data_IF_207439491439
#
_entry.id   IF_207439491439
#
_cell.length_a   1.000
_cell.length_b   1.000
_cell.length_c   1.000
_cell.angle_alpha   90.00
_cell.angle_beta   90.00
_cell.angle_gamma   90.00
#
_symmetry.space_group_name_H-M   'P 1'
#
loop_
_entity.id
_entity.type
_entity.pdbx_description
1 polymer ?
#
# COMPACT_ATOMS: atom_id res chain seq x y z
N UNK A 1 -39.01 11.05 -1.84
CA UNK A 1 -38.03 10.96 -0.79
C UNK A 1 -39.03 11.38 0.23
N UNK A 2 -39.34 11.56 1.39
CA UNK A 2 -40.39 11.43 2.73
C UNK A 2 -39.64 12.98 3.45
N UNK A 3 -40.30 13.84 3.49
CA UNK A 3 -39.87 15.25 4.16
C UNK A 3 -40.07 15.03 5.43
N UNK A 4 -38.97 15.60 6.11
CA UNK A 4 -38.87 15.09 7.73
C UNK A 4 -39.98 15.79 8.47
N UNK A 5 -40.74 15.44 9.17
CA UNK A 5 -42.19 16.06 9.81
C UNK A 5 -41.83 16.83 10.59
N UNK A 6 -40.59 17.60 10.72
CA UNK A 6 -40.84 19.00 11.82
C UNK A 6 -39.95 20.30 10.38
N UNK A 7 -40.54 20.39 9.35
CA UNK A 7 -40.19 21.24 8.28
C UNK A 7 -40.89 22.61 8.71
N UNK A 8 -39.80 23.44 8.78
CA UNK A 8 -40.50 25.23 8.71
C UNK A 8 -40.85 25.55 7.24
N UNK A 9 -41.71 26.15 6.90
CA UNK A 9 -41.99 26.29 5.79
C UNK A 9 -41.18 27.67 5.13
N UNK A 10 -40.61 27.41 3.88
CA UNK A 10 -39.81 28.18 3.83
C UNK A 10 -38.34 28.38 3.63
N UNK A 11 -37.93 27.33 4.43
CA UNK A 11 -36.51 26.63 4.55
C UNK A 11 -36.11 25.44 3.52
N UNK A 12 -34.88 25.32 3.43
CA UNK A 12 -34.71 24.24 2.47
C UNK A 12 -34.31 23.24 3.62
N UNK A 13 -34.53 22.16 3.73
CA UNK A 13 -34.93 21.31 4.85
C UNK A 13 -33.35 20.72 5.19
N UNK A 14 -32.41 20.67 3.61
CA UNK A 14 -31.55 20.45 3.83
C UNK A 14 -30.08 21.42 4.01
N UNK A 15 -30.23 22.59 4.41
CA UNK A 15 -29.29 23.56 4.50
C UNK A 15 -28.69 23.63 5.59
N UNK A 16 -29.38 23.08 7.03
CA UNK A 16 -28.97 22.56 8.15
C UNK A 16 -28.23 21.10 8.05
N UNK A 17 -27.33 20.25 7.29
CA UNK A 17 -26.73 19.18 7.20
C UNK A 17 -25.36 19.58 7.67
N UNK A 18 -24.63 19.30 8.76
CA UNK A 18 -23.21 19.93 8.94
C UNK A 18 -22.61 19.39 7.33
N UNK A 19 -22.16 20.65 6.97
CA UNK A 19 -21.37 20.62 5.50
C UNK A 19 -19.79 19.56 6.42
N UNK A 20 -19.99 18.25 5.73
CA UNK A 20 -18.54 17.32 6.29
C UNK A 20 -17.59 18.21 6.17
N UNK A 21 -16.65 18.59 7.08
CA UNK A 21 -15.22 18.95 6.76
C UNK A 21 -14.95 18.74 6.26
N UNK A 22 -14.64 19.72 4.71
CA UNK A 22 -13.72 19.16 3.85
C UNK A 22 -12.19 19.21 4.23
N UNK A 23 -11.68 17.97 5.00
CA UNK A 23 -10.18 17.89 4.70
C UNK A 23 -9.58 18.05 3.75
N UNK A 24 -9.15 19.80 3.50
CA UNK A 24 -8.24 20.47 2.68
C UNK A 24 -7.43 19.57 2.60
N UNK A 25 -6.83 18.55 2.46
CA UNK A 25 -6.00 17.63 2.15
C UNK A 25 -4.64 18.65 0.96
N UNK A 26 -4.73 19.43 0.72
CA UNK A 26 -3.99 20.44 -0.01
C UNK A 26 -2.59 20.61 0.94
N UNK A 27 -2.32 19.17 1.29
CA UNK A 27 -0.77 19.53 2.14
C UNK A 27 0.50 19.29 1.36
N UNK A 28 1.21 20.43 0.63
CA UNK A 28 2.32 20.47 -0.62
C UNK A 28 3.17 19.46 -0.03
N UNK A 29 3.22 18.36 -0.84
CA UNK A 29 4.47 17.61 -0.17
C UNK A 29 5.68 18.11 -1.15
N UNK A 30 6.66 18.06 0.22
CA UNK A 30 7.74 18.67 0.42
C UNK A 30 8.54 18.00 -1.19
N UNK A 31 9.49 19.06 -2.33
CA UNK A 31 10.01 18.71 -2.90
C UNK A 31 11.42 17.14 -2.67
N UNK A 32 11.39 17.41 -1.73
CA UNK A 32 12.35 15.81 -1.25
C UNK A 32 11.15 14.70 -1.35
N UNK A 33 10.33 15.03 -0.79
CA UNK A 33 9.79 13.98 -0.32
C UNK A 33 8.66 13.19 -1.81
N UNK A 34 9.01 14.18 -2.84
CA UNK A 34 8.75 13.76 -4.12
C UNK A 34 9.51 13.47 -5.15
N UNK A 35 10.55 13.24 -4.87
CA UNK A 35 11.97 12.68 -4.84
C UNK A 35 12.08 11.18 -4.63
N UNK A 36 12.11 11.27 -3.12
CA UNK A 36 11.82 9.87 -2.29
C UNK A 36 10.93 8.87 -3.47
N UNK A 37 9.58 9.39 -3.37
CA UNK A 37 8.49 8.53 -4.03
C UNK A 37 8.67 8.31 -5.14
N UNK A 38 9.38 9.35 -6.03
CA UNK A 38 9.62 8.94 -7.83
C UNK A 38 10.69 8.08 -7.54
N UNK A 39 12.13 7.71 -6.41
CA UNK A 39 12.64 6.65 -6.24
C UNK A 39 12.29 5.44 -6.66
N UNK A 40 10.84 5.53 -4.98
CA UNK A 40 10.40 4.46 -4.69
C UNK A 40 9.59 3.59 -6.21
N UNK A 41 8.71 4.44 -6.79
CA UNK A 41 8.04 3.63 -8.04
C UNK A 41 8.87 3.20 -9.30
N UNK A 42 10.40 4.43 -9.30
CA UNK A 42 10.95 3.42 -10.51
C UNK A 42 11.71 1.97 -10.01
N UNK A 43 12.02 2.19 -8.89
CA UNK A 43 12.53 0.74 -8.09
C UNK A 43 10.95 -0.62 -8.21
N UNK A 44 10.07 0.05 -7.51
CA UNK A 44 8.86 -1.31 -7.54
C UNK A 44 8.66 -1.79 -8.84
N UNK A 45 8.78 -0.76 -10.23
CA UNK A 45 8.63 -0.76 -11.60
C UNK A 45 9.50 -1.70 -12.11
N UNK A 46 10.43 -1.60 -12.14
CA UNK A 46 11.99 -2.44 -12.49
C UNK A 46 11.50 -4.07 -11.65
N UNK A 47 11.42 -4.12 -10.51
CA UNK A 47 10.93 -5.18 -9.89
C UNK A 47 9.78 -5.78 -10.60
N UNK A 48 8.64 -5.10 -10.78
CA UNK A 48 7.14 -5.46 -11.20
C UNK A 48 7.43 -5.98 -12.64
N UNK A 49 8.23 -5.22 -13.40
CA UNK A 49 8.35 -5.40 -14.75
C UNK A 49 9.28 -6.46 -15.44
N UNK A 50 9.57 -7.21 -14.27
CA UNK A 50 10.92 -8.52 -14.30
C UNK A 50 10.10 -9.71 -13.68
N UNK A 51 9.07 -9.34 -12.80
CA UNK A 51 8.33 -10.88 -12.46
C UNK A 51 6.88 -10.64 -13.22
N UNK A 52 6.59 -9.56 -14.08
CA UNK A 52 5.80 -9.78 -15.00
C UNK A 52 5.52 -10.76 -16.20
N UNK A 53 7.11 -10.46 -16.45
CA UNK A 53 7.38 -11.78 -17.52
C UNK A 53 7.65 -12.80 -17.19
N UNK A 54 7.56 -13.52 -16.16
CA UNK A 54 7.30 -14.86 -15.77
C UNK A 54 6.16 -15.22 -14.70
N UNK A 55 5.38 -14.26 -14.63
CA UNK A 55 3.13 -14.89 -14.31
C UNK A 55 2.64 -15.04 -15.47
N UNK A 56 1.89 -16.23 -15.27
CA UNK A 56 0.37 -16.54 -16.14
C UNK A 56 -0.54 -14.97 -15.75
N UNK A 57 -1.74 -15.03 -16.99
CA UNK A 57 -1.76 -13.80 -17.44
C UNK A 57 -3.18 -13.38 -16.28
N UNK A 58 -3.27 -14.83 -15.29
CA UNK A 58 -4.55 -14.51 -13.69
C UNK A 58 -3.99 -13.80 -12.89
N UNK A 59 -2.14 -14.25 -12.77
CA UNK A 59 -1.27 -13.70 -11.82
C UNK A 59 -0.99 -12.32 -11.70
N UNK A 60 -0.82 -11.74 -13.37
CA UNK A 60 -0.80 -11.07 -13.53
C UNK A 60 -1.43 -9.73 -13.09
N UNK A 61 -3.12 -10.08 -13.50
CA UNK A 61 -4.12 -9.31 -13.37
C UNK A 61 -4.23 -9.59 -11.52
N UNK A 62 -4.21 -10.54 -10.95
CA UNK A 62 -4.15 -10.49 -9.05
C UNK A 62 -3.32 -9.43 -8.75
N UNK A 63 -2.00 -9.31 -9.09
CA UNK A 63 -1.34 -8.63 -8.68
C UNK A 63 -1.44 -7.03 -9.10
N UNK A 64 -1.74 -7.27 -10.42
CA UNK A 64 -1.79 -5.60 -10.30
C UNK A 64 -3.16 -5.51 -10.04
N UNK A 65 -4.24 -6.13 -9.80
CA UNK A 65 -5.47 -5.54 -8.95
C UNK A 65 -4.99 -5.32 -7.36
N UNK A 66 -4.28 -6.00 -6.81
CA UNK A 66 -3.63 -6.08 -5.41
C UNK A 66 -3.09 -4.50 -5.42
N UNK A 67 -2.34 -4.07 -6.20
CA UNK A 67 -1.22 -3.15 -6.23
C UNK A 67 -2.47 -1.47 -6.50
N UNK A 68 -3.24 -1.83 -7.46
CA UNK A 68 -3.87 -0.43 -8.07
C UNK A 68 -5.12 -0.45 -6.48
N UNK A 69 -5.62 -1.51 -5.82
CA UNK A 69 -6.61 -1.22 -4.64
C UNK A 69 -5.79 -0.78 -3.60
N UNK A 70 -4.58 -0.79 -3.40
CA UNK A 70 -3.85 -0.39 -2.94
C UNK A 70 -3.43 -1.09 -1.20
N UNK A 71 -3.88 -2.85 -1.03
CA UNK A 71 -3.70 -3.57 -0.69
C UNK A 71 -2.77 -3.77 0.50
N UNK A 72 -2.44 -3.77 1.56
CA UNK A 72 -1.18 -3.80 2.62
C UNK A 72 -0.99 -5.30 2.30
N UNK A 73 0.63 -5.41 3.14
CA UNK A 73 1.14 -6.46 3.14
C UNK A 73 0.53 -6.78 4.59
N UNK A 74 0.54 -8.17 4.65
CA UNK A 74 -0.69 -9.43 5.71
C UNK A 74 -1.75 -8.83 6.34
N UNK A 75 -2.50 -8.21 5.29
CA UNK A 75 -3.63 -7.98 5.15
C UNK A 75 -4.17 -9.57 4.76
N UNK A 76 -5.92 -9.24 4.75
CA UNK A 76 -6.38 -10.77 4.69
C UNK A 76 -6.25 -11.46 3.29
N UNK A 77 -6.36 -9.82 1.98
CA UNK A 77 -6.02 -10.32 0.32
C UNK A 77 -4.73 -10.75 0.20
N UNK A 78 -4.02 -9.82 1.08
CA UNK A 78 -2.62 -10.51 1.00
C UNK A 78 -2.16 -11.65 1.55
N UNK A 79 -2.74 -12.35 2.12
CA UNK A 79 -2.74 -13.88 3.06
C UNK A 79 -2.94 -14.74 2.31
N UNK A 80 -4.32 -14.37 1.56
CA UNK A 80 -5.07 -15.38 0.45
C UNK A 80 -4.44 -15.62 -0.88
N UNK A 81 -3.49 -14.23 -1.23
CA UNK A 81 -3.01 -14.30 -2.74
C UNK A 81 -1.59 -16.16 -2.44
N UNK A 82 -1.32 -16.62 -3.91
CA UNK A 82 -0.69 -17.35 -4.27
C UNK A 82 0.96 -16.84 -3.56
N UNK A 83 1.51 -18.00 -3.34
CA UNK A 83 2.89 -17.71 -3.06
C UNK A 83 3.87 -16.73 -3.78
N UNK A 84 3.63 -16.59 -4.54
CA UNK A 84 4.85 -16.18 -5.95
C UNK A 84 4.19 -14.44 -5.98
N UNK A 85 3.25 -14.54 -5.64
CA UNK A 85 2.49 -12.97 -5.51
C UNK A 85 2.85 -12.21 -4.27
N UNK A 86 2.86 -13.12 -3.30
CA UNK A 86 3.13 -12.64 -1.97
C UNK A 86 4.85 -12.79 -1.68
N UNK A 87 5.15 -13.25 -2.33
CA UNK A 87 6.96 -13.04 -2.33
C UNK A 87 7.28 -11.57 -3.26
N UNK A 88 6.91 -11.65 -4.35
CA UNK A 88 7.14 -10.68 -5.39
C UNK A 88 6.49 -9.29 -4.38
N UNK A 89 5.19 -8.58 -4.23
CA UNK A 89 4.45 -7.77 -3.15
C UNK A 89 5.60 -7.76 -1.99
N UNK A 90 6.13 -8.79 -1.12
CA UNK A 90 7.43 -8.62 -0.25
C UNK A 90 8.37 -8.03 -0.82
N UNK A 91 9.11 -8.10 -1.52
CA UNK A 91 10.26 -8.04 -2.43
C UNK A 91 9.92 -6.44 -2.87
N UNK A 92 9.28 -5.64 -3.59
CA UNK A 92 8.49 -4.94 -3.66
C UNK A 92 8.43 -3.74 -2.22
N UNK A 93 8.24 -4.35 -1.46
CA UNK A 93 7.63 -3.55 -0.06
C UNK A 93 9.19 -3.39 0.39
N UNK A 94 9.88 -4.20 0.47
CA UNK A 94 11.60 -4.54 1.09
C UNK A 94 12.21 -3.25 0.63
N UNK A 95 12.06 -2.82 -0.75
CA UNK A 95 13.25 -2.24 -1.58
C UNK A 95 12.89 -0.72 -1.48
N UNK A 96 11.21 -0.63 -1.31
CA UNK A 96 10.87 0.53 -0.86
C UNK A 96 11.15 1.19 0.37
N UNK A 97 11.37 0.10 1.59
CA UNK A 97 11.77 0.31 2.56
C UNK A 97 13.60 0.78 3.17
N UNK A 98 13.97 0.21 1.50
CA UNK A 98 15.91 0.41 2.19
C UNK A 98 15.55 1.98 1.48
N UNK A 99 14.72 2.22 0.46
CA UNK A 99 14.91 3.94 0.17
C UNK A 99 14.84 4.75 1.11
N UNK A 100 13.23 4.71 1.67
CA UNK A 100 13.42 5.22 2.81
C UNK A 100 14.36 5.05 3.96
N UNK A 101 14.93 4.65 4.31
CA UNK A 101 16.21 4.09 5.09
C UNK A 101 17.06 5.15 4.98
N UNK A 102 17.45 5.05 3.63
CA UNK A 102 18.70 5.98 2.71
C UNK A 102 18.42 7.53 3.02
N UNK A 103 17.00 7.62 3.14
CA UNK A 103 16.77 9.04 2.71
C UNK A 103 15.99 9.68 4.12
N UNK A 104 15.98 8.77 5.31
CA UNK A 104 15.29 9.05 6.57
C UNK A 104 16.41 9.59 7.37
N UNK A 105 16.31 11.16 8.09
CA UNK A 105 17.21 11.39 9.36
C UNK A 105 16.64 11.32 10.54
N UNK A 106 15.70 11.00 10.76
CA UNK A 106 14.43 10.79 12.26
C UNK A 106 14.61 9.80 12.97
N UNK A 107 15.64 9.56 14.11
CA UNK A 107 15.97 7.94 14.62
C UNK A 107 14.71 7.09 14.79
N UNK A 108 14.04 7.63 14.89
CA UNK A 108 12.70 6.68 15.64
C UNK A 108 12.50 6.10 14.65
N UNK A 109 11.95 6.82 13.18
CA UNK A 109 11.42 6.59 11.92
C UNK A 109 12.58 5.68 10.99
N UNK A 110 13.75 5.79 11.40
CA UNK A 110 14.95 4.86 11.16
C UNK A 110 14.46 3.31 11.97
N UNK A 111 14.42 3.52 13.38
CA UNK A 111 13.97 2.35 13.76
C UNK A 111 12.68 1.61 13.55
N UNK A 112 11.95 2.13 13.14
CA UNK A 112 10.84 1.74 12.42
C UNK A 112 10.81 0.97 11.44
N UNK A 113 11.43 1.64 10.47
CA UNK A 113 11.90 1.50 8.94
C UNK A 113 12.92 0.06 9.12
N UNK A 114 13.85 0.02 10.07
CA UNK A 114 14.98 -1.43 10.60
C UNK A 114 13.80 -2.45 11.03
N UNK A 115 13.23 -2.46 11.86
CA UNK A 115 11.80 -3.28 12.02
C UNK A 115 11.12 -3.63 10.81
N UNK A 116 10.56 -2.49 10.37
CA UNK A 116 9.47 -3.46 8.85
C UNK A 116 10.33 -4.15 8.02
N UNK A 117 12.06 -3.83 7.80
CA UNK A 117 12.88 -4.53 6.96
C UNK A 117 13.26 -5.90 7.57
N UNK A 118 13.25 -6.16 9.08
CA UNK A 118 13.39 -7.16 9.93
C UNK A 118 12.26 -8.42 9.74
N UNK A 119 11.00 -7.60 9.67
CA UNK A 119 9.76 -8.35 9.98
C UNK A 119 9.78 -9.22 7.92
N UNK A 120 9.51 -8.19 7.19
CA UNK A 120 9.59 -8.39 6.18
C UNK A 120 10.35 -9.47 5.83
N UNK A 121 11.56 -9.64 5.66
CA UNK A 121 12.73 -10.66 5.86
C UNK A 121 12.62 -11.85 6.57
N UNK A 122 12.00 -11.67 7.75
CA UNK A 122 11.03 -13.07 8.42
C UNK A 122 9.94 -13.88 7.39
N UNK A 123 9.09 -12.61 6.87
CA UNK A 123 8.23 -12.94 6.33
C UNK A 123 8.78 -13.66 4.88
N UNK A 124 9.62 -13.14 4.48
CA UNK A 124 10.08 -13.76 3.27
C UNK A 124 11.07 -15.20 3.22
N UNK A 125 11.72 -15.47 4.33
CA UNK A 125 12.23 -16.54 4.79
C UNK A 125 11.31 -17.54 5.04
N UNK A 126 10.06 -16.92 5.13
CA UNK A 126 9.24 -17.80 5.54
C UNK A 126 8.23 -18.55 4.26
N UNK A 127 8.34 -18.08 3.51
CA UNK A 127 8.27 -18.45 1.81
C UNK A 127 9.16 -19.20 1.52
N UNK A 128 10.30 -19.16 1.73
CA UNK A 128 11.58 -20.21 1.10
C UNK A 128 11.53 -21.32 2.03
N UNK A 129 11.40 -21.49 3.03
CA UNK A 129 11.44 -22.56 4.08
C UNK A 129 10.08 -24.08 3.92
N UNK A 130 9.33 -23.41 3.43
CA UNK A 130 8.19 -23.74 2.57
C UNK A 130 7.60 -24.66 1.54
N UNK A 131 8.97 -24.07 0.85
CA UNK A 131 9.63 -25.83 -0.36
C UNK A 131 10.41 -26.64 0.12
N UNK A 132 10.49 -27.15 1.38
CA UNK A 132 11.46 -27.99 2.29
C UNK A 132 10.66 -28.70 2.84
N UNK A 133 9.20 -28.85 2.67
CA UNK A 133 8.36 -29.87 3.46
C UNK A 133 7.02 -30.36 2.88
N UNK A 134 7.02 -30.73 1.35
CA UNK A 134 6.71 -31.07 0.71
C UNK A 134 7.66 -32.30 -0.58
N UNK A 135 8.06 -33.14 0.67
CA UNK A 135 8.44 -34.38 -0.21
C UNK A 135 7.88 -35.60 1.14
#
# INVERSE_FOLDING_TARGET
MKIPKNHIPGTNPYKSLPKKPMIESNKKISKKQEQINSEIMKSQERILKLYMRRLQKKDQIMLQNFIIEGYKVGSKIFNNLPKILREIITIMNLESLKILLKNTKNPFKILYIKFSIWTLNKLLKSFNNSKCKSR
#
